data_IF_078960828670
#
_entry.id   IF_078960828670
#
_cell.length_a   1.000
_cell.length_b   1.000
_cell.length_c   1.000
_cell.angle_alpha   90.00
_cell.angle_beta   90.00
_cell.angle_gamma   90.00
#
_symmetry.space_group_name_H-M   'P 1'
#
loop_
_entity.id
_entity.type
_entity.pdbx_description
1 polymer ?
#
# COMPACT_ATOMS: atom_id res chain seq x y z
N UNK A 1 15.11 -5.22 -15.26
CA UNK A 1 13.39 -5.20 -15.15
C UNK A 1 12.87 -5.51 -13.90
N UNK A 2 12.26 -5.58 -13.07
CA UNK A 2 11.58 -5.94 -11.90
C UNK A 2 9.70 -6.09 -12.36
N UNK A 3 9.43 -6.99 -12.24
CA UNK A 3 7.79 -7.07 -12.09
C UNK A 3 7.33 -7.16 -10.93
N UNK A 4 6.03 -6.12 -10.67
CA UNK A 4 5.68 -6.00 -9.04
C UNK A 4 3.75 -6.17 -9.31
N UNK A 5 3.26 -5.87 -8.29
CA UNK A 5 2.07 -6.22 -7.88
C UNK A 5 1.38 -4.96 -7.01
N UNK A 6 0.15 -4.45 -7.82
CA UNK A 6 -0.54 -3.79 -6.45
C UNK A 6 -1.14 -4.02 -5.52
N UNK A 7 -1.16 -3.45 -4.15
CA UNK A 7 -1.57 -4.19 -3.11
C UNK A 7 -2.68 -3.29 -2.35
N UNK A 8 -3.86 -3.55 -1.33
CA UNK A 8 -4.05 -2.63 -0.54
C UNK A 8 -3.52 -1.98 0.38
N UNK A 9 -2.11 -2.39 0.60
CA UNK A 9 -1.37 -2.14 2.02
C UNK A 9 -1.55 -3.29 3.50
N UNK A 10 -2.37 -4.39 3.38
CA UNK A 10 -2.15 -5.09 4.16
C UNK A 10 -1.08 -6.19 4.59
N UNK A 11 -0.77 -6.89 5.55
CA UNK A 11 -0.04 -7.79 5.69
C UNK A 11 -0.27 -9.46 4.74
N UNK A 12 -1.57 -9.73 4.69
CA UNK A 12 -2.26 -10.58 3.99
C UNK A 12 -1.75 -10.51 2.98
N UNK A 13 -1.82 -9.43 2.48
CA UNK A 13 -1.30 -8.99 0.27
C UNK A 13 -0.03 -9.55 0.62
N UNK A 14 0.90 -8.89 1.22
CA UNK A 14 2.75 -9.38 1.23
C UNK A 14 2.45 -10.63 1.17
N UNK A 15 1.81 -11.87 1.78
CA UNK A 15 1.87 -13.12 1.87
C UNK A 15 1.06 -13.89 0.73
N UNK A 16 0.40 -13.31 0.56
CA UNK A 16 -0.29 -13.63 -1.59
C UNK A 16 0.41 -12.88 -2.50
N UNK A 17 1.56 -11.83 -2.37
CA UNK A 17 2.53 -11.43 -3.38
C UNK A 17 3.38 -12.53 -3.29
N UNK A 18 3.93 -12.50 -1.82
CA UNK A 18 5.49 -13.41 -1.79
C UNK A 18 4.73 -15.02 -2.56
N UNK A 19 3.48 -15.35 -2.22
CA UNK A 19 3.12 -17.16 -2.71
C UNK A 19 3.08 -16.69 -4.26
N UNK A 20 2.97 -15.63 -4.83
CA UNK A 20 2.72 -15.59 -6.31
C UNK A 20 4.09 -15.67 -6.72
N UNK A 21 5.63 -15.37 -5.97
CA UNK A 21 6.71 -15.17 -6.86
C UNK A 21 7.07 -13.35 -6.89
N UNK A 22 6.43 -12.51 -6.41
CA UNK A 22 6.47 -11.21 -6.77
C UNK A 22 7.76 -10.73 -5.18
N UNK A 23 8.34 -10.03 -6.04
CA UNK A 23 9.39 -9.17 -4.83
C UNK A 23 9.46 -7.56 -4.57
N UNK A 24 8.33 -7.58 -5.73
CA UNK A 24 8.12 -6.10 -5.42
C UNK A 24 6.84 -5.54 -5.50
N UNK A 25 6.07 -4.05 -4.48
CA UNK A 25 4.73 -4.02 -4.52
C UNK A 25 4.69 -2.59 -4.64
N UNK A 26 3.44 -1.82 -5.31
CA UNK A 26 2.96 -0.77 -4.71
C UNK A 26 1.76 -0.48 -3.91
N UNK A 27 2.15 0.23 -2.50
CA UNK A 27 0.94 0.70 -1.88
C UNK A 27 -0.25 1.25 -2.39
N UNK A 28 -1.37 0.78 -2.58
CA UNK A 28 -2.51 1.76 -3.94
C UNK A 28 -3.04 2.63 -2.71
N UNK A 29 -3.35 1.45 -1.52
CA UNK A 29 -4.92 2.44 -0.53
C UNK A 29 -4.30 3.08 0.42
N UNK A 30 -2.94 3.31 0.47
CA UNK A 30 -2.44 4.27 1.55
C UNK A 30 -2.80 5.09 1.91
N UNK A 31 -4.08 5.98 1.47
CA UNK A 31 -4.32 7.13 1.57
C UNK A 31 -5.74 6.92 2.79
N UNK A 32 -6.57 5.70 2.54
CA UNK A 32 -7.32 4.71 3.39
C UNK A 32 -6.89 4.37 4.13
N UNK A 33 -5.99 3.72 4.69
CA UNK A 33 -5.22 3.01 5.12
C UNK A 33 -4.26 3.48 6.76
N UNK A 34 -3.93 2.56 7.66
CA UNK A 34 -3.84 3.10 9.35
C UNK A 34 -2.26 4.19 8.84
N UNK A 35 -2.16 4.15 7.93
CA UNK A 35 -0.93 5.17 7.64
C UNK A 35 -0.95 6.27 7.03
N UNK A 36 -2.22 6.81 6.42
CA UNK A 36 -2.60 7.48 5.78
C UNK A 36 -2.53 9.20 6.56
N UNK A 37 -3.10 9.94 6.05
CA UNK A 37 -2.64 11.34 6.53
C UNK A 37 -3.55 11.87 7.78
N UNK A 38 -5.05 10.58 7.75
CA UNK A 38 -5.87 11.00 8.90
C UNK A 38 -5.63 10.12 10.05
N UNK A 39 -4.40 9.85 10.07
CA UNK A 39 -3.84 8.93 11.04
C UNK A 39 -2.74 10.03 11.58
N UNK A 40 -3.15 10.31 13.00
CA UNK A 40 -2.36 11.10 13.39
C UNK A 40 -0.61 10.46 14.04
N UNK A 41 -1.18 9.45 14.54
CA UNK A 41 -0.26 8.09 15.11
C UNK A 41 0.36 7.06 13.80
N UNK A 42 0.11 7.20 12.47
CA UNK A 42 0.65 6.49 11.44
C UNK A 42 1.77 6.23 11.76
N UNK A 43 2.89 6.59 12.33
CA UNK A 43 4.27 6.12 12.40
C UNK A 43 4.14 4.07 12.39
N UNK A 44 3.60 3.53 14.14
CA UNK A 44 3.92 2.55 13.84
C UNK A 44 2.99 1.47 13.05
N UNK A 45 2.41 1.66 12.03
CA UNK A 45 1.80 1.23 11.48
C UNK A 45 2.63 1.02 10.19
N UNK A 46 2.98 2.14 9.68
CA UNK A 46 4.10 2.35 8.68
C UNK A 46 5.34 1.08 8.84
N UNK A 47 5.78 1.45 10.15
CA UNK A 47 7.29 0.76 10.48
C UNK A 47 6.53 -0.26 10.78
N UNK A 48 5.40 -1.34 10.79
CA UNK A 48 5.08 -2.63 11.24
C UNK A 48 5.23 -3.04 9.62
N UNK A 49 4.21 -2.26 8.61
CA UNK A 49 4.15 -2.92 7.53
C UNK A 49 5.59 -2.89 6.58
N UNK A 50 6.81 -1.83 6.71
CA UNK A 50 7.85 -1.96 5.83
C UNK A 50 8.40 -3.44 6.45
N UNK A 51 8.08 -3.60 8.01
CA UNK A 51 9.38 -5.11 8.85
C UNK A 51 8.57 -5.75 8.25
N UNK A 52 6.97 -6.12 8.21
CA UNK A 52 6.68 -7.74 7.22
C UNK A 52 7.25 -7.48 6.08
N UNK A 53 6.85 -6.82 5.02
CA UNK A 53 7.56 -6.56 3.60
C UNK A 53 9.12 -6.88 3.57
N UNK A 54 10.02 -6.57 4.37
CA UNK A 54 11.44 -6.61 4.76
C UNK A 54 11.51 -8.46 5.04
N UNK A 55 10.40 -8.96 5.88
CA UNK A 55 11.19 -10.25 6.39
C UNK A 55 10.58 -11.42 5.23
N UNK A 56 9.64 -11.17 4.10
CA UNK A 56 9.62 -11.81 3.48
C UNK A 56 10.32 -11.36 1.62
N UNK A 57 11.35 -10.71 2.33
CA UNK A 57 12.30 -10.02 1.18
C UNK A 57 11.43 -9.58 0.27
N UNK A 58 10.38 -8.41 0.14
CA UNK A 58 9.33 -8.24 -0.99
C UNK A 58 9.85 -6.28 -0.42
N UNK A 59 10.10 -5.81 -1.70
CA UNK A 59 10.16 -4.11 -1.86
C UNK A 59 8.89 -3.90 -1.96
N UNK A 60 8.60 -2.60 -0.94
CA UNK A 60 8.12 -1.41 -1.37
C UNK A 60 8.29 -0.76 -2.20
N UNK A 61 8.19 -0.14 -3.72
CA UNK A 61 8.46 0.04 -4.77
C UNK A 61 7.69 1.90 -4.89
N UNK A 62 6.92 1.57 -5.02
CA UNK A 62 6.12 3.02 -4.29
C UNK A 62 4.54 2.51 -3.80
N UNK A 63 4.36 4.45 -3.18
CA UNK A 63 3.13 4.38 -2.50
C UNK A 63 2.32 5.66 -3.83
N UNK A 64 1.22 4.32 -3.79
CA UNK A 64 -0.28 5.06 -4.68
C UNK A 64 -0.52 6.71 -3.91
N UNK A 65 -0.49 7.66 -4.94
CA UNK A 65 -0.94 9.20 -4.27
C UNK A 65 -2.44 9.39 -4.82
N UNK A 66 -3.48 9.15 -3.95
CA UNK A 66 -4.52 9.30 -3.65
C UNK A 66 -4.97 10.80 -4.53
N UNK A 67 -5.23 11.03 -5.87
CA UNK A 67 -5.53 12.25 -6.56
C UNK A 67 -7.03 12.12 -6.37
N UNK A 68 -7.99 12.89 -5.37
CA UNK A 68 -8.76 13.26 -5.44
C UNK A 68 -9.52 14.51 -6.34
N UNK A 69 -10.15 14.66 -7.40
CA UNK A 69 -10.37 15.70 -8.06
C UNK A 69 -11.93 16.28 -7.18
N UNK A 70 -11.49 17.48 -6.72
CA UNK A 70 -12.55 18.16 -6.27
C UNK A 70 -13.55 18.68 -7.16
N UNK A 71 -13.06 19.24 -8.35
CA UNK A 71 -13.96 19.33 -9.14
C UNK A 71 -14.44 17.87 -10.13
N UNK A 72 -14.33 16.96 -9.86
CA UNK A 72 -15.01 15.46 -10.51
C UNK A 72 -16.55 15.76 -9.68
N UNK A 73 -17.35 16.28 -10.20
CA UNK A 73 -18.96 16.00 -9.89
C UNK A 73 -19.64 14.98 -8.99
N UNK A 74 -20.42 15.33 -7.90
CA UNK A 74 -20.54 13.83 -6.95
C UNK A 74 -21.54 12.87 -7.98
N UNK A 75 -20.68 11.69 -8.15
CA UNK A 75 -21.76 11.04 -9.07
C UNK A 75 -22.91 10.34 -8.20
N UNK A 76 -24.14 10.79 -8.75
CA UNK A 76 -25.47 10.26 -7.63
C UNK A 76 -25.78 9.39 -8.47
N UNK A 77 -26.64 7.94 -7.29
CA UNK A 77 -27.30 7.33 -8.10
C UNK A 77 -28.29 7.32 -8.88
#
# INVERSE_FOLDING_TARGET
MRIGVVTGGEVEDLSRAQRQGFRSIEWMRFHDGPAGPNHAEWKPFAEKFAAEARARDIRISAIGALYQNPLDPKQTE
#
